data_IF_738248755119
#
_entry.id   IF_738248755119
#
_cell.length_a   1.000
_cell.length_b   1.000
_cell.length_c   1.000
_cell.angle_alpha   90.00
_cell.angle_beta   90.00
_cell.angle_gamma   90.00
#
_symmetry.space_group_name_H-M   'P 1'
#
loop_
_entity.id
_entity.type
_entity.pdbx_description
1 polymer ?
#
# COMPACT_ATOMS: atom_id res chain seq x y z
N UNK A 1 2.12 -37.45 20.52
CA UNK A 1 1.58 -36.85 18.97
C UNK A 1 3.08 -36.08 18.87
N UNK A 2 3.64 -36.01 17.88
CA UNK A 2 4.27 -35.75 16.92
C UNK A 2 3.73 -34.22 16.90
N UNK A 3 4.81 -33.13 17.03
CA UNK A 3 4.42 -31.82 15.60
C UNK A 3 4.10 -32.05 14.49
N UNK A 4 2.86 -31.65 13.89
CA UNK A 4 3.05 -31.43 12.13
C UNK A 4 4.22 -30.83 11.46
N UNK A 5 4.61 -31.64 10.61
CA UNK A 5 5.82 -31.69 9.75
C UNK A 5 5.29 -29.59 9.54
N UNK A 6 6.47 -28.83 9.23
CA UNK A 6 6.26 -28.02 8.80
C UNK A 6 6.30 -27.67 7.29
N UNK A 7 5.42 -26.87 6.42
CA UNK A 7 4.80 -26.96 5.40
C UNK A 7 5.87 -25.95 4.48
N UNK A 8 6.18 -26.91 3.32
CA UNK A 8 7.07 -26.22 2.45
C UNK A 8 7.03 -25.21 1.85
N UNK A 9 8.00 -24.12 1.79
CA UNK A 9 7.30 -22.52 0.73
C UNK A 9 7.12 -23.49 -1.20
N UNK A 10 6.16 -22.63 -1.69
CA UNK A 10 6.35 -22.91 -2.79
C UNK A 10 7.29 -21.84 -3.66
N UNK A 11 7.63 -21.70 -4.95
CA UNK A 11 8.59 -21.12 -5.61
C UNK A 11 7.72 -19.64 -5.89
N UNK A 12 6.07 -19.50 -5.34
CA UNK A 12 5.84 -18.31 -5.55
C UNK A 12 5.97 -17.48 -4.41
N UNK A 13 5.75 -18.80 -3.16
CA UNK A 13 5.62 -18.05 -2.51
C UNK A 13 7.12 -17.54 -1.80
N UNK A 14 8.03 -17.79 -2.09
CA UNK A 14 9.45 -17.23 -1.80
C UNK A 14 10.05 -16.31 -3.27
N UNK A 15 9.07 -16.08 -3.79
CA UNK A 15 9.41 -14.94 -4.58
C UNK A 15 8.41 -13.67 -4.62
N UNK A 16 7.23 -13.99 -3.95
CA UNK A 16 6.20 -13.22 -3.36
C UNK A 16 6.97 -11.72 -3.02
N UNK A 17 7.66 -11.67 -1.78
CA UNK A 17 7.97 -10.42 -1.21
C UNK A 17 6.80 -10.13 -0.58
N UNK A 18 6.55 -8.80 0.08
CA UNK A 18 5.65 -8.23 1.23
C UNK A 18 4.30 -7.64 0.26
N UNK A 19 3.42 -7.97 0.72
CA UNK A 19 1.81 -8.28 0.46
C UNK A 19 1.15 -7.29 1.33
N UNK A 20 0.46 -6.25 0.94
CA UNK A 20 -0.18 -5.17 1.97
C UNK A 20 -1.43 -5.12 1.55
N UNK A 21 -2.79 -5.45 2.21
CA UNK A 21 -3.59 -5.24 1.37
C UNK A 21 -4.75 -4.61 2.60
N UNK A 22 -5.52 -3.98 2.31
CA UNK A 22 -6.28 -3.05 2.94
C UNK A 22 -7.96 -3.60 2.68
N UNK A 23 -8.63 -3.89 3.26
CA UNK A 23 -10.06 -4.95 3.20
C UNK A 23 -11.15 -3.92 3.68
N UNK A 24 -12.02 -3.38 2.54
CA UNK A 24 -13.04 -2.53 2.89
C UNK A 24 -14.24 -2.91 2.24
N UNK A 25 -15.20 -2.86 3.40
CA UNK A 25 -16.71 -2.79 2.52
C UNK A 25 -17.75 -2.65 3.62
N UNK A 26 -19.02 -3.07 3.22
CA UNK A 26 -20.16 -2.46 3.93
C UNK A 26 -20.35 -3.15 5.50
N UNK A 27 -20.93 -3.29 6.32
CA UNK A 27 -21.05 -4.28 6.99
C UNK A 27 -21.75 -5.41 6.94
N UNK A 28 -20.80 -6.45 7.00
CA UNK A 28 -21.46 -7.69 6.40
C UNK A 28 -21.46 -8.40 5.53
N UNK A 29 -20.43 -7.36 4.76
CA UNK A 29 -19.95 -7.45 3.04
C UNK A 29 -19.05 -8.74 3.30
N UNK A 30 -18.67 -9.95 3.92
CA UNK A 30 -18.22 -10.71 3.85
C UNK A 30 -16.24 -10.49 4.13
N UNK A 31 -16.06 -9.29 4.94
CA UNK A 31 -14.22 -9.34 4.61
C UNK A 31 -13.77 -10.47 5.22
N UNK A 32 -14.02 -10.92 6.65
CA UNK A 32 -13.25 -12.42 6.74
C UNK A 32 -13.07 -13.22 6.10
N UNK A 33 -14.71 -13.49 5.47
CA UNK A 33 -15.04 -14.83 4.61
C UNK A 33 -13.65 -14.40 3.07
N UNK A 34 -13.47 -13.51 2.71
CA UNK A 34 -12.57 -13.03 1.63
C UNK A 34 -11.47 -13.43 2.02
N UNK A 35 -11.23 -13.05 3.30
CA UNK A 35 -9.69 -12.89 4.11
C UNK A 35 -9.64 -14.57 4.18
N UNK A 36 -10.30 -15.73 4.54
CA UNK A 36 -9.93 -16.87 4.80
C UNK A 36 -9.83 -17.45 3.16
N UNK A 37 -10.86 -17.59 2.49
CA UNK A 37 -10.57 -17.96 1.20
C UNK A 37 -9.10 -17.28 0.70
N UNK A 38 -8.59 -16.12 0.90
CA UNK A 38 -6.95 -15.71 0.28
C UNK A 38 -6.01 -16.39 0.90
N UNK A 39 -6.17 -17.16 2.43
CA UNK A 39 -4.88 -17.23 3.21
C UNK A 39 -5.18 -19.12 3.33
N UNK A 40 -6.76 -19.49 4.05
CA UNK A 40 -7.37 -21.12 3.79
C UNK A 40 -7.01 -21.81 3.32
N UNK A 41 -6.20 -22.83 3.33
CA UNK A 41 -6.16 -24.05 1.50
C UNK A 41 -5.09 -23.10 0.90
N UNK A 42 -4.62 -22.21 1.13
CA UNK A 42 -3.69 -21.75 0.19
C UNK A 42 -2.40 -22.23 0.57
N UNK A 43 -1.97 -22.88 -0.77
CA UNK A 43 -0.58 -23.82 -0.78
C UNK A 43 0.84 -22.98 -0.79
N UNK A 44 0.48 -21.55 -1.11
CA UNK A 44 1.65 -20.35 -1.18
C UNK A 44 1.68 -19.85 0.18
N UNK A 45 0.73 -20.43 1.02
CA UNK A 45 0.56 -19.86 2.36
C UNK A 45 1.28 -20.97 3.46
N UNK A 46 2.67 -20.74 4.26
CA UNK A 46 2.74 -22.02 5.13
C UNK A 46 2.49 -21.46 6.63
N UNK A 47 2.61 -20.61 6.85
CA UNK A 47 1.90 -20.34 8.20
C UNK A 47 0.55 -19.11 8.12
N UNK A 48 -0.44 -19.29 8.82
CA UNK A 48 -1.27 -18.21 9.24
C UNK A 48 -1.40 -17.34 10.52
N UNK A 49 -1.07 -16.33 10.82
CA UNK A 49 -1.31 -16.17 12.16
C UNK A 49 -2.46 -15.63 12.81
N UNK A 50 -2.85 -15.36 14.38
CA UNK A 50 -3.82 -14.44 14.56
C UNK A 50 -4.47 -13.66 14.02
N UNK A 51 -5.52 -13.11 14.20
CA UNK A 51 -5.81 -11.72 14.29
C UNK A 51 -5.45 -10.57 15.31
N UNK A 52 -5.08 -9.59 15.06
CA UNK A 52 -4.40 -8.72 16.28
C UNK A 52 -5.50 -7.61 15.88
N UNK A 53 -6.07 -6.71 16.90
CA UNK A 53 -6.45 -5.45 17.05
C UNK A 53 -5.53 -4.66 16.67
N UNK A 54 -5.76 -3.47 15.94
CA UNK A 54 -5.33 -1.98 15.40
C UNK A 54 -5.87 -1.23 15.86
N UNK A 55 -5.24 -0.05 15.72
CA UNK A 55 -6.00 1.59 15.89
C UNK A 55 -6.99 1.44 15.23
N UNK A 56 -7.43 0.95 13.79
CA UNK A 56 -8.24 1.23 12.53
C UNK A 56 -9.04 -0.03 12.26
N UNK A 57 -8.97 -1.07 12.91
CA UNK A 57 -9.62 -2.36 12.39
C UNK A 57 -8.57 -3.80 13.27
N UNK A 58 -8.75 -4.87 12.41
CA UNK A 58 -8.05 -5.80 12.62
C UNK A 58 -6.56 -6.18 11.83
N UNK A 59 -5.46 -6.48 12.31
CA UNK A 59 -4.55 -7.02 11.13
C UNK A 59 -4.58 -8.82 11.16
N UNK A 60 -4.36 -8.89 9.96
CA UNK A 60 -3.74 -10.80 9.87
C UNK A 60 -2.60 -10.39 9.20
N UNK A 61 -1.57 -11.90 9.82
CA UNK A 61 -0.40 -11.51 9.03
C UNK A 61 -0.37 -13.27 8.65
N UNK A 62 0.15 -13.49 7.31
CA UNK A 62 0.42 -14.45 6.83
C UNK A 62 2.31 -14.70 6.58
N UNK A 63 2.54 -15.31 6.66
CA UNK A 63 4.07 -16.24 5.64
C UNK A 63 4.00 -17.26 4.69
N UNK A 64 4.22 -16.83 3.50
CA UNK A 64 4.72 -17.73 2.25
C UNK A 64 6.24 -18.34 2.25
N UNK A 65 7.06 -18.23 3.26
CA UNK A 65 8.60 -18.59 3.55
C UNK A 65 8.76 -18.29 4.75
N UNK A 66 9.95 -19.17 5.33
CA UNK A 66 10.29 -18.98 6.40
C UNK A 66 12.06 -18.66 6.21
N UNK A 67 12.06 -17.79 7.19
CA UNK A 67 13.77 -17.15 7.43
C UNK A 67 14.37 -18.56 8.31
N UNK A 68 15.26 -19.05 7.99
CA UNK A 68 15.98 -20.08 7.98
C UNK A 68 16.95 -19.06 8.97
N UNK A 69 17.11 -19.05 10.38
CA UNK A 69 18.12 -18.82 11.46
C UNK A 69 19.00 -20.24 12.05
N UNK A 70 20.40 -19.77 12.05
CA UNK A 70 21.25 -20.55 12.59
C UNK A 70 21.45 -19.64 14.22
N UNK A 71 21.25 -20.37 15.23
CA UNK A 71 21.48 -20.01 16.80
C UNK A 71 23.08 -20.43 16.91
N UNK A 72 23.54 -19.76 17.58
CA UNK A 72 24.81 -20.03 18.29
C UNK A 72 25.55 -20.98 18.23
N UNK A 73 24.48 -22.26 18.59
CA UNK A 73 24.73 -23.65 19.09
C UNK A 73 24.53 -24.64 17.52
N UNK A 74 24.75 -23.82 16.36
CA UNK A 74 24.35 -24.68 15.36
C UNK A 74 22.99 -25.14 14.73
N UNK A 75 22.21 -24.67 16.01
CA UNK A 75 20.34 -25.52 15.14
C UNK A 75 20.07 -24.76 14.36
N UNK A 76 19.33 -24.80 13.32
CA UNK A 76 18.33 -24.39 13.16
C UNK A 76 17.03 -24.01 13.23
N UNK A 77 16.37 -22.59 13.08
CA UNK A 77 15.24 -22.45 13.76
C UNK A 77 14.88 -21.63 12.66
N UNK A 78 13.87 -22.11 12.34
CA UNK A 78 12.91 -21.61 11.60
C UNK A 78 12.05 -20.16 11.51
N UNK A 79 11.38 -19.27 11.41
CA UNK A 79 10.61 -18.21 11.47
C UNK A 79 10.01 -17.55 10.59
N UNK A 80 8.09 -17.50 10.73
CA UNK A 80 7.61 -16.95 9.74
C UNK A 80 8.33 -16.10 8.64
N UNK A 81 7.97 -15.43 7.66
CA UNK A 81 8.50 -13.99 7.37
C UNK A 81 7.66 -13.00 7.50
N UNK A 82 6.22 -13.51 7.59
CA UNK A 82 4.70 -12.60 8.06
C UNK A 82 4.90 -11.40 7.16
N UNK A 83 5.13 -11.87 5.74
CA UNK A 83 5.33 -10.71 4.46
C UNK A 83 3.97 -10.64 4.00
N UNK A 84 2.58 -11.62 4.07
CA UNK A 84 1.53 -11.10 3.99
C UNK A 84 0.47 -10.37 4.92
N UNK A 85 0.42 -8.94 4.72
CA UNK A 85 -0.69 -8.49 5.78
C UNK A 85 -1.92 -7.78 4.96
N UNK A 86 -2.84 -8.57 5.59
CA UNK A 86 -4.28 -7.90 5.54
C UNK A 86 -4.95 -7.12 6.59
N UNK A 87 -5.10 -5.93 6.26
CA UNK A 87 -5.92 -5.26 7.52
C UNK A 87 -7.50 -5.11 7.01
N UNK A 88 -8.27 -5.80 7.79
CA UNK A 88 -9.71 -5.69 7.55
C UNK A 88 -10.42 -4.38 8.14
N UNK A 89 -10.53 -3.63 7.86
CA UNK A 89 -11.42 -2.14 8.10
C UNK A 89 -12.64 -1.98 8.54
N UNK A 90 -12.80 -1.52 9.49
CA UNK A 90 -14.34 -1.37 9.84
C UNK A 90 -15.53 -1.03 9.07
N UNK A 91 -16.56 -2.34 9.13
CA UNK A 91 -17.85 -2.17 7.73
C UNK A 91 -18.28 -0.51 8.09
N UNK A 92 -18.44 0.05 6.78
CA UNK A 92 -19.17 1.11 6.49
C UNK A 92 -21.36 0.62 6.58
N UNK A 93 -21.98 1.70 7.02
CA UNK A 93 -23.38 1.53 6.50
C UNK A 93 -23.97 2.55 6.12
N UNK A 94 -25.26 2.92 6.33
CA UNK A 94 -25.48 4.09 5.24
C UNK A 94 -25.99 5.23 5.94
N UNK A 95 -25.41 5.18 7.50
CA UNK A 95 -25.61 6.22 7.88
C UNK A 95 -24.26 6.56 8.52
N UNK A 96 -22.84 6.06 7.95
CA UNK A 96 -22.08 6.66 8.01
C UNK A 96 -21.38 7.69 7.17
N UNK A 97 -21.27 8.58 8.20
CA UNK A 97 -20.70 10.10 7.29
C UNK A 97 -19.55 9.84 6.02
N UNK A 98 -19.85 9.89 5.09
CA UNK A 98 -19.18 9.52 4.24
C UNK A 98 -17.60 10.26 4.18
N UNK A 99 -17.71 11.48 4.29
CA UNK A 99 -16.34 11.93 4.54
C UNK A 99 -15.85 11.99 5.59
N UNK A 100 -16.02 11.68 7.26
CA UNK A 100 -15.51 11.19 7.99
C UNK A 100 -14.59 10.26 7.62
N UNK A 101 -15.23 9.23 7.21
CA UNK A 101 -14.53 7.76 7.01
C UNK A 101 -13.33 7.96 5.75
N UNK A 102 -13.95 8.67 4.82
CA UNK A 102 -13.04 8.74 3.67
C UNK A 102 -11.72 9.96 4.29
N UNK A 103 -11.90 10.97 4.99
CA UNK A 103 -10.62 11.69 5.85
C UNK A 103 -9.54 9.93 6.78
N UNK A 104 -9.93 9.47 7.51
CA UNK A 104 -9.84 8.46 8.25
C UNK A 104 -9.49 7.21 7.09
N UNK A 105 -9.79 6.81 6.24
CA UNK A 105 -9.09 6.19 5.43
C UNK A 105 -8.06 7.24 4.68
N UNK A 106 -8.12 7.66 4.32
CA UNK A 106 -7.00 8.47 3.83
C UNK A 106 -5.91 8.95 4.63
N UNK A 107 -5.79 9.02 6.17
CA UNK A 107 -4.81 9.11 7.20
C UNK A 107 -4.13 7.85 7.44
N UNK A 108 -4.68 6.58 6.78
CA UNK A 108 -4.28 4.79 6.99
C UNK A 108 -3.02 4.47 5.96
N UNK A 109 -3.83 5.14 4.45
CA UNK A 109 -3.05 4.98 3.35
C UNK A 109 -1.68 6.00 3.64
N UNK A 110 -2.13 7.10 3.82
CA UNK A 110 -0.62 8.15 4.07
C UNK A 110 0.05 7.84 5.15
N UNK A 111 -0.43 6.95 6.13
CA UNK A 111 0.83 6.81 7.36
C UNK A 111 2.04 5.97 6.47
N UNK A 112 1.99 4.83 5.77
CA UNK A 112 3.08 4.77 5.21
C UNK A 112 4.11 6.07 4.26
N UNK A 113 2.95 6.78 3.84
CA UNK A 113 3.70 7.87 2.54
C UNK A 113 4.46 8.92 3.28
N UNK A 114 4.19 9.13 4.13
CA UNK A 114 4.87 10.25 5.18
C UNK A 114 5.89 9.30 5.50
N UNK A 115 5.94 7.59 6.12
CA UNK A 115 7.05 7.17 6.14
C UNK A 115 7.94 6.92 5.24
N UNK A 116 7.82 6.85 3.86
CA UNK A 116 8.69 7.06 3.14
C UNK A 116 9.25 8.24 2.73
N UNK A 117 8.25 9.34 2.42
CA UNK A 117 8.56 10.68 2.51
C UNK A 117 9.69 11.34 3.20
N UNK A 118 9.67 10.80 4.35
CA UNK A 118 10.39 11.31 5.60
C UNK A 118 12.01 11.09 5.21
N UNK A 119 12.01 9.84 4.38
CA UNK A 119 13.50 9.12 4.00
C UNK A 119 14.03 9.53 3.05
N UNK A 120 13.12 9.99 1.67
CA UNK A 120 13.40 10.58 0.52
C UNK A 120 13.81 11.79 0.63
N UNK A 121 15.00 12.76 -0.10
CA UNK A 121 15.16 13.51 -0.13
C UNK A 121 14.44 15.26 -0.51
N UNK A 122 13.63 15.69 0.09
CA UNK A 122 12.68 16.55 -0.54
C UNK A 122 12.84 17.30 -2.57
N UNK A 123 14.32 17.61 -2.59
CA UNK A 123 14.72 17.74 -3.98
C UNK A 123 14.56 16.32 -4.67
N UNK A 124 14.32 15.27 -4.70
CA UNK A 124 13.97 13.99 -5.60
C UNK A 124 12.94 14.45 -6.31
N UNK A 125 12.87 14.73 -7.34
CA UNK A 125 12.30 14.66 -8.44
C UNK A 125 11.53 13.30 -8.33
N UNK A 126 10.44 12.79 -9.09
CA UNK A 126 10.17 11.63 -9.42
C UNK A 126 10.62 10.98 -10.79
N UNK A 127 11.30 9.77 -10.58
CA UNK A 127 12.27 9.31 -11.98
C UNK A 127 11.93 7.89 -11.90
N UNK A 128 12.51 7.38 -13.09
CA UNK A 128 12.13 5.63 -13.12
C UNK A 128 13.15 5.29 -11.99
N UNK A 129 14.32 5.39 -11.61
CA UNK A 129 14.98 4.74 -10.42
C UNK A 129 14.31 4.91 -9.26
N UNK A 130 13.55 5.82 -8.71
CA UNK A 130 12.96 6.12 -7.61
C UNK A 130 11.98 5.17 -7.61
N UNK A 131 10.93 5.34 -8.98
CA UNK A 131 9.75 4.84 -8.74
C UNK A 131 9.97 3.05 -8.73
N UNK A 132 11.18 2.59 -9.60
CA UNK A 132 11.34 0.95 -8.91
C UNK A 132 12.07 0.73 -8.00
N UNK A 133 12.53 1.10 -6.90
CA UNK A 133 13.18 0.87 -6.12
C UNK A 133 12.07 1.37 -4.85
N UNK A 134 10.85 2.39 -4.84
CA UNK A 134 9.49 2.27 -4.39
C UNK A 134 8.60 1.25 -4.94
N UNK A 135 8.56 0.49 -5.98
CA UNK A 135 7.91 -0.74 -6.31
C UNK A 135 8.24 -2.06 -5.67
N UNK A 136 9.35 -1.83 -5.48
CA UNK A 136 10.31 -3.09 -4.68
C UNK A 136 9.48 -4.05 -3.86
N UNK A 137 9.95 -5.54 -3.67
CA UNK A 137 9.30 -6.33 -3.04
C UNK A 137 8.78 -6.14 -1.35
N UNK A 138 9.63 -5.48 -0.88
CA UNK A 138 9.74 -4.85 0.28
C UNK A 138 9.25 -3.33 0.87
N UNK A 139 8.33 -2.85 -0.34
CA UNK A 139 7.30 -1.58 -0.06
C UNK A 139 7.12 -1.36 1.20
N UNK A 140 6.98 -0.46 1.49
CA UNK A 140 6.38 -0.05 2.85
C UNK A 140 4.59 0.37 2.62
N UNK A 141 4.47 0.53 1.39
CA UNK A 141 3.31 1.27 0.34
C UNK A 141 2.03 0.01 0.51
N UNK A 142 0.87 0.40 0.87
CA UNK A 142 -0.01 -0.56 0.46
C UNK A 142 0.07 -1.07 -0.88
N UNK A 143 0.02 -2.37 -1.13
CA UNK A 143 0.04 -2.93 -2.67
C UNK A 143 -1.41 -2.98 -3.15
N UNK A 144 -2.58 -2.81 -2.67
CA UNK A 144 -4.13 -2.31 -2.82
C UNK A 144 -5.05 -2.61 -1.74
N UNK A 145 -6.12 -1.90 -2.16
CA UNK A 145 -7.24 -1.62 -1.15
C UNK A 145 -8.37 -2.40 -1.90
N UNK A 146 -8.95 -3.92 -1.13
CA UNK A 146 -9.88 -4.69 -1.59
C UNK A 146 -10.99 -4.33 -1.63
N UNK A 147 -12.00 -3.46 -2.35
CA UNK A 147 -13.10 -2.76 -1.96
C UNK A 147 -14.26 -4.16 -2.49
N UNK A 148 -15.29 -4.62 -1.11
CA UNK A 148 -16.26 -5.01 -1.42
C UNK A 148 -17.36 -4.64 -1.60
N UNK A 149 -18.27 -4.43 -2.87
CA UNK A 149 -19.18 -3.86 -3.23
C UNK A 149 -20.69 -4.24 -3.13
N UNK A 150 -21.69 -3.80 -2.74
CA UNK A 150 -22.64 -4.77 -2.97
C UNK A 150 -23.24 -5.06 -4.64
N UNK A 151 -24.17 -5.32 -5.22
CA UNK A 151 -24.71 -5.70 -6.68
C UNK A 151 -24.42 -4.43 -7.54
N UNK A 152 -25.25 -3.31 -6.25
CA UNK A 152 -25.11 -1.82 -7.16
C UNK A 152 -24.16 -0.68 -6.22
N UNK A 153 -23.40 -0.69 -7.26
CA UNK A 153 -22.32 0.87 -6.24
C UNK A 153 -24.27 2.10 -5.81
N UNK A 154 -23.58 2.51 -4.13
CA UNK A 154 -23.73 3.67 -3.76
C UNK A 154 -23.48 4.76 -4.59
N UNK A 155 -23.93 5.67 -3.28
CA UNK A 155 -23.72 7.13 -3.70
C UNK A 155 -22.01 7.34 -2.82
N UNK A 156 -22.51 6.89 -1.37
CA UNK A 156 -21.66 6.51 -0.74
C UNK A 156 -19.85 6.02 -1.19
N UNK A 157 -20.13 4.64 -1.85
CA UNK A 157 -19.27 3.84 -2.25
C UNK A 157 -18.35 4.31 -3.80
N UNK A 158 -19.55 5.31 -4.58
CA UNK A 158 -18.35 6.09 -5.41
C UNK A 158 -17.77 7.24 -5.28
N UNK A 159 -18.17 7.90 -4.10
CA UNK A 159 -17.41 9.02 -3.10
C UNK A 159 -16.14 8.36 -2.71
N UNK A 160 -16.22 7.28 -1.69
CA UNK A 160 -15.04 6.46 -1.37
C UNK A 160 -13.99 5.71 -2.71
N UNK A 161 -13.93 5.63 -3.69
CA UNK A 161 -13.31 4.76 -4.92
C UNK A 161 -13.09 5.88 -5.84
N UNK A 162 -13.82 7.33 -5.36
CA UNK A 162 -13.21 8.75 -6.41
C UNK A 162 -12.53 9.32 -5.52
N UNK A 163 -12.50 9.25 -4.20
CA UNK A 163 -11.57 9.82 -3.05
C UNK A 163 -10.38 8.86 -2.85
N UNK A 164 -10.19 8.06 -2.61
CA UNK A 164 -9.32 6.72 -2.53
C UNK A 164 -8.80 6.52 -4.03
N UNK A 165 -9.16 6.64 -4.64
CA UNK A 165 -8.58 5.36 -5.58
C UNK A 165 -7.25 6.92 -6.28
N UNK A 166 -7.26 7.66 -6.21
CA UNK A 166 -5.75 8.97 -6.41
C UNK A 166 -4.34 8.48 -5.39
N UNK A 167 -5.03 7.58 -4.24
CA UNK A 167 -3.84 7.35 -3.30
C UNK A 167 -3.70 5.89 -3.03
N UNK A 168 -4.33 4.87 -3.52
CA UNK A 168 -3.99 3.66 -3.41
C UNK A 168 -4.56 2.55 -4.56
N UNK A 169 -4.39 1.46 -5.00
CA UNK A 169 -4.94 0.80 -6.08
C UNK A 169 -6.28 0.12 -5.62
N UNK A 170 -7.41 0.22 -6.03
CA UNK A 170 -8.35 -0.07 -5.67
C UNK A 170 -8.91 -1.52 -6.75
N UNK A 171 -8.99 -2.36 -5.74
CA UNK A 171 -9.38 -3.63 -6.38
C UNK A 171 -10.48 -4.03 -6.24
N UNK A 172 -12.26 -3.87 -6.97
CA UNK A 172 -13.62 -4.03 -6.69
C UNK A 172 -13.97 -5.38 -6.73
N UNK A 173 -14.59 -6.19 -6.10
CA UNK A 173 -15.69 -7.53 -5.85
C UNK A 173 -17.15 -7.36 -5.47
N UNK A 174 -17.51 -8.17 -6.47
CA UNK A 174 -17.44 -8.44 -7.53
C UNK A 174 -17.15 -7.50 -9.09
N UNK A 175 -16.18 -7.94 -10.05
CA UNK A 175 -15.74 -7.07 -11.01
C UNK A 175 -17.03 -6.12 -11.46
N UNK A 176 -17.06 -5.16 -11.63
CA UNK A 176 -17.66 -4.27 -12.26
C UNK A 176 -17.75 -4.42 -13.95
N UNK A 177 -18.67 -4.40 -14.32
CA UNK A 177 -19.03 -3.93 -15.83
C UNK A 177 -18.20 -3.32 -16.30
N UNK A 178 -17.31 -2.93 -17.18
CA UNK A 178 -16.93 -1.71 -17.70
C UNK A 178 -17.52 -0.97 -18.59
N UNK A 179 -18.50 -1.63 -19.14
CA UNK A 179 -19.61 -0.79 -19.37
C UNK A 179 -20.33 0.32 -19.19
N UNK A 180 -21.00 -0.12 -17.83
CA UNK A 180 -21.83 0.59 -16.65
C UNK A 180 -21.10 1.72 -15.77
N UNK A 181 -19.97 1.69 -16.20
CA UNK A 181 -19.36 3.47 -15.27
C UNK A 181 -18.19 3.69 -15.57
N UNK A 182 -18.32 4.48 -16.93
CA UNK A 182 -17.27 5.54 -17.06
C UNK A 182 -17.14 6.85 -16.66
N UNK A 183 -17.50 6.31 -15.71
CA UNK A 183 -16.92 7.66 -14.58
C UNK A 183 -15.79 7.07 -13.35
N UNK A 184 -15.52 6.06 -13.47
CA UNK A 184 -14.77 5.82 -12.44
C UNK A 184 -13.18 5.20 -12.98
N UNK A 185 -12.59 6.19 -13.58
CA UNK A 185 -11.20 6.10 -13.82
C UNK A 185 -10.19 5.90 -12.62
N UNK A 186 -10.02 5.40 -12.08
CA UNK A 186 -8.81 5.56 -10.76
C UNK A 186 -8.71 3.60 -10.16
N UNK A 187 -9.56 3.32 -10.42
CA UNK A 187 -8.90 1.41 -10.18
C UNK A 187 -8.22 1.11 -10.96
N UNK A 188 -7.62 -0.09 -10.03
CA UNK A 188 -6.49 -0.60 -10.55
C UNK A 188 -6.80 -1.43 -12.18
N UNK A 189 -5.87 -2.08 -12.61
CA UNK A 189 -6.13 -2.35 -14.02
C UNK A 189 -5.66 -4.02 -13.81
N UNK A 190 -5.78 -4.73 -12.72
CA UNK A 190 -5.70 -5.84 -12.57
C UNK A 190 -7.10 -6.22 -11.86
N UNK A 191 -8.73 -6.48 -12.48
CA UNK A 191 -9.59 -6.66 -12.26
C UNK A 191 -9.94 -8.52 -12.40
N UNK A 192 -10.05 -8.95 -11.41
CA UNK A 192 -10.27 -10.05 -10.85
C UNK A 192 -11.75 -10.62 -10.89
N UNK A 193 -12.60 -11.24 -11.80
CA UNK A 193 -13.97 -11.69 -11.72
C UNK A 193 -14.37 -12.35 -10.10
N UNK A 194 -13.51 -13.31 -9.71
CA UNK A 194 -13.89 -13.45 -8.59
C UNK A 194 -12.81 -13.54 -7.13
N UNK A 195 -13.35 -13.98 -5.88
CA UNK A 195 -11.59 -13.65 -5.11
C UNK A 195 -10.80 -15.25 -5.18
N UNK A 196 -11.67 -15.98 -5.87
CA UNK A 196 -10.62 -17.25 -6.28
C UNK A 196 -9.57 -16.76 -7.65
N UNK A 197 -10.04 -16.15 -8.15
CA UNK A 197 -9.56 -15.20 -9.12
C UNK A 197 -8.16 -14.13 -8.39
N UNK A 198 -8.89 -13.38 -7.64
CA UNK A 198 -8.23 -12.55 -7.10
C UNK A 198 -6.83 -13.58 -5.81
N UNK A 199 -6.93 -14.26 -5.61
CA UNK A 199 -6.12 -15.35 -5.12
C UNK A 199 -5.14 -15.83 -6.00
N UNK A 200 -5.51 -16.19 -6.87
CA UNK A 200 -4.78 -16.64 -8.10
C UNK A 200 -3.88 -15.78 -8.51
N UNK A 201 -4.17 -14.51 -8.79
CA UNK A 201 -3.76 -12.94 -9.43
C UNK A 201 -2.72 -12.66 -7.95
N UNK A 202 -2.91 -12.71 -6.57
CA UNK A 202 -1.97 -11.99 -5.52
C UNK A 202 -0.88 -13.43 -5.27
N UNK A 203 -0.97 -14.38 -5.74
CA UNK A 203 0.11 -15.23 -5.02
C UNK A 203 0.56 -16.27 -6.30
N UNK A 204 0.04 -16.20 -7.77
CA UNK A 204 0.44 -17.22 -8.06
C UNK A 204 1.13 -16.13 -9.57
N UNK A 205 1.08 -14.80 -9.37
CA UNK A 205 1.33 -14.27 -11.00
C UNK A 205 2.18 -13.13 -10.08
N UNK A 206 3.40 -13.01 -9.90
CA UNK A 206 4.81 -12.10 -9.77
C UNK A 206 4.31 -10.66 -10.82
N UNK A 207 3.99 -10.70 -11.46
CA UNK A 207 3.45 -9.53 -12.83
C UNK A 207 2.66 -9.19 -12.04
N UNK A 208 1.42 -9.26 -11.38
CA UNK A 208 0.27 -8.97 -10.99
C UNK A 208 0.96 -8.33 -10.27
N UNK A 209 1.57 -8.46 -8.71
CA UNK A 209 1.68 -8.05 -7.85
C UNK A 209 3.00 -7.06 -7.93
N UNK A 210 3.63 -7.07 -9.67
CA UNK A 210 4.78 -5.84 -9.48
C UNK A 210 4.11 -4.98 -9.70
N UNK A 211 2.73 -5.05 -11.22
CA UNK A 211 1.82 -4.12 -11.25
C UNK A 211 0.99 -3.64 -10.19
N UNK A 212 0.96 -4.02 -9.27
CA UNK A 212 -0.01 -3.39 -7.87
C UNK A 212 1.09 -2.79 -7.32
N UNK A 213 2.13 -2.38 -7.20
CA UNK A 213 3.39 -2.02 -6.56
C UNK A 213 3.79 -0.89 -7.33
N UNK A 214 3.96 -0.62 -8.86
CA UNK A 214 4.14 -0.18 -9.40
C UNK A 214 2.67 0.94 -9.56
N UNK A 215 1.85 0.52 -9.86
CA UNK A 215 0.29 1.74 -9.69
C UNK A 215 0.53 2.36 -8.06
N UNK A 216 1.20 1.09 -7.12
CA UNK A 216 0.64 2.10 -5.65
C UNK A 216 1.99 3.36 -5.41
N UNK A 217 2.90 3.12 -6.14
CA UNK A 217 4.36 3.77 -6.41
C UNK A 217 3.44 4.79 -7.17
N UNK A 218 2.94 4.91 -7.98
CA UNK A 218 2.91 5.84 -8.62
C UNK A 218 2.05 6.94 -8.07
N UNK A 219 0.94 6.75 -7.26
CA UNK A 219 -0.32 7.15 -6.51
C UNK A 219 0.61 7.70 -5.42
N UNK A 220 1.73 7.47 -4.88
CA UNK A 220 2.40 8.17 -3.85
C UNK A 220 3.03 9.12 -4.42
N UNK A 221 4.07 8.94 -5.35
CA UNK A 221 4.94 9.90 -6.31
C UNK A 221 3.89 11.30 -7.00
N UNK A 222 2.89 10.68 -6.87
CA UNK A 222 1.71 11.90 -7.22
C UNK A 222 1.42 12.96 -6.16
N UNK A 223 1.19 12.11 -4.99
CA UNK A 223 0.72 12.26 -3.83
C UNK A 223 1.89 13.48 -3.00
N UNK A 224 2.96 12.84 -3.57
CA UNK A 224 4.20 13.83 -3.12
C UNK A 224 4.36 14.87 -3.66
N UNK A 225 3.99 14.85 -5.61
CA UNK A 225 4.29 15.91 -5.87
C UNK A 225 3.43 16.95 -5.63
N UNK A 226 2.06 16.97 -5.22
CA UNK A 226 0.93 17.69 -4.60
C UNK A 226 1.16 18.25 -3.57
N UNK A 227 1.88 17.56 -2.45
CA UNK A 227 2.02 18.06 -1.21
C UNK A 227 3.06 19.30 -1.28
N UNK A 228 3.98 18.85 -1.84
CA UNK A 228 5.79 20.08 -2.19
C UNK A 228 4.64 21.19 -3.25
N UNK A 229 3.81 21.18 -3.91
CA UNK A 229 3.46 22.07 -4.79
C UNK A 229 2.22 22.99 -3.69
N UNK A 230 1.49 22.00 -2.53
CA UNK A 230 0.41 23.09 -1.76
C UNK A 230 2.10 23.69 -0.89
N UNK A 231 3.04 23.44 -0.57
CA UNK A 231 4.15 23.94 0.60
C UNK A 231 4.43 25.23 -0.32
N UNK A 232 4.70 25.00 -1.54
CA UNK A 232 4.84 25.96 -2.10
C UNK A 232 4.17 27.33 -2.60
N UNK A 233 2.73 26.91 -2.36
CA UNK A 233 1.61 27.61 -2.56
C UNK A 233 1.61 28.54 -1.07
N UNK A 234 1.97 27.77 -0.30
CA UNK A 234 1.35 27.92 1.07
C UNK A 234 3.24 29.21 1.83
N UNK A 235 3.92 29.04 1.25
CA UNK A 235 5.54 29.47 1.41
C UNK A 235 5.37 30.90 0.46
N UNK A 236 4.53 31.12 -0.61
CA UNK A 236 4.75 32.10 -1.06
C UNK A 236 3.71 33.34 -1.04
N UNK A 237 2.51 32.40 -0.62
CA UNK A 237 1.60 33.33 0.11
C UNK A 237 2.27 34.10 1.78
N UNK A 238 2.57 33.93 2.04
CA UNK A 238 3.62 34.01 3.70
C UNK A 238 4.13 35.24 3.45
N UNK A 239 5.40 35.23 1.93
CA UNK A 239 6.15 36.14 1.81
C UNK A 239 5.12 37.77 0.99
N UNK A 240 4.16 37.28 0.21
CA UNK A 240 3.49 38.08 -0.32
C UNK A 240 2.40 38.89 0.27
N UNK A 241 2.43 38.39 1.41
CA UNK A 241 1.49 38.99 2.69
C UNK A 241 1.96 40.19 3.51
N UNK A 242 3.11 40.17 3.42
CA UNK A 242 3.91 41.62 3.52
C UNK A 242 4.13 42.53 2.84
N UNK A 243 4.00 42.76 1.74
CA UNK A 243 4.40 43.73 0.46
C UNK A 243 3.37 44.17 -0.69
N UNK A 244 2.28 43.36 -0.78
CA UNK A 244 1.28 44.36 -2.10
C UNK A 244 -0.05 43.87 -2.00
N UNK A 245 -1.07 45.38 -1.37
CA UNK A 245 -1.87 45.30 -2.06
C UNK A 245 -1.78 45.51 -3.27
N UNK A 246 -2.14 44.39 -4.35
CA UNK A 246 -2.47 44.94 -5.41
C UNK A 246 -2.24 43.71 -6.50
N UNK A 247 -2.85 43.24 -6.61
CA UNK A 247 -3.48 42.32 -7.53
C UNK A 247 -4.27 40.75 -7.46
N UNK A 248 -5.72 40.78 -7.28
CA UNK A 248 -6.57 39.87 -6.88
C UNK A 248 -6.60 38.47 -8.01
N UNK A 249 -5.33 38.09 -8.64
CA UNK A 249 -5.58 37.21 -9.37
C UNK A 249 -6.23 35.69 -8.56
N UNK A 250 -7.84 35.64 -8.88
CA UNK A 250 -7.90 34.40 -8.03
C UNK A 250 -8.06 33.01 -8.39
N UNK A 251 -7.14 32.53 -7.87
CA UNK A 251 -6.77 30.83 -7.83
C UNK A 251 -7.93 30.36 -8.59
N UNK A 252 -7.49 30.11 -9.84
CA UNK A 252 -8.51 29.15 -10.45
C UNK A 252 -8.57 27.50 -10.60
N UNK A 253 -9.48 26.73 -9.57
CA UNK A 253 -8.65 25.06 -8.98
C UNK A 253 -9.48 24.83 -10.53
N UNK A 254 -9.91 24.64 -10.91
CA UNK A 254 -11.05 24.15 -12.52
C UNK A 254 -9.84 24.45 -13.36
N UNK A 255 -8.87 25.94 -13.78
CA UNK A 255 -8.14 25.97 -14.89
C UNK A 255 -6.85 25.17 -14.23
N UNK A 256 -6.52 24.69 -13.38
CA UNK A 256 -5.06 23.72 -12.57
C UNK A 256 -5.86 22.60 -13.16
N UNK A 257 -6.66 22.23 -12.43
CA UNK A 257 -7.09 20.77 -12.93
C UNK A 257 -6.79 20.20 -14.39
N UNK A 258 -7.59 20.80 -15.01
CA UNK A 258 -7.58 20.80 -16.61
C UNK A 258 -6.59 20.71 -17.03
N UNK A 259 -5.21 21.75 -17.07
CA UNK A 259 -3.62 21.99 -17.47
C UNK A 259 -3.27 20.37 -16.90
N UNK A 260 -3.57 20.32 -15.39
CA UNK A 260 -2.89 18.79 -15.37
C UNK A 260 -3.08 17.23 -15.68
N UNK A 261 -4.53 17.44 -15.89
CA UNK A 261 -5.26 15.91 -16.03
C UNK A 261 -4.87 15.47 -18.10
N UNK A 262 -4.39 16.78 -18.67
CA UNK A 262 -4.02 16.61 -20.12
C UNK A 262 -2.51 16.20 -20.33
N UNK A 263 -1.75 16.91 -19.45
CA UNK A 263 0.10 16.34 -19.11
C UNK A 263 0.23 15.07 -18.36
N UNK A 264 -0.88 14.40 -17.59
CA UNK A 264 -0.76 13.11 -17.01
C UNK A 264 -0.89 12.11 -18.10
N UNK A 265 -2.05 12.61 -19.15
CA UNK A 265 -2.68 11.44 -20.09
C UNK A 265 -1.48 11.16 -21.27
N UNK A 266 -0.55 12.20 -22.00
CA UNK A 266 0.69 12.45 -22.29
C UNK A 266 1.36 11.62 -21.32
N UNK A 267 1.95 11.44 -20.27
CA UNK A 267 3.08 10.93 -19.66
C UNK A 267 2.52 9.56 -19.55
N UNK A 268 1.71 8.73 -19.05
CA UNK A 268 1.32 7.35 -19.30
C UNK A 268 0.93 7.44 -20.60
N UNK A 269 0.59 8.00 -21.90
CA UNK A 269 0.82 7.38 -23.04
C UNK A 269 1.84 7.00 -23.39
N UNK A 270 3.10 8.08 -23.04
CA UNK A 270 4.33 8.17 -23.06
C UNK A 270 5.44 6.47 -22.49
N UNK A 271 4.82 6.68 -21.35
CA UNK A 271 5.43 5.53 -20.36
C UNK A 271 4.84 4.17 -21.32
N UNK A 272 3.29 3.57 -21.28
CA UNK A 272 3.17 2.95 -21.99
C UNK A 272 3.64 2.47 -23.53
N UNK A 273 4.00 3.53 -24.32
CA UNK A 273 4.42 2.98 -25.60
C UNK A 273 6.09 3.12 -25.29
N UNK A 274 6.77 3.48 -24.24
CA UNK A 274 8.34 3.16 -23.66
C UNK A 274 8.02 1.89 -23.28
N UNK A 275 7.15 1.11 -22.73
CA UNK A 275 6.93 -0.21 -22.07
C UNK A 275 6.49 -1.31 -22.70
N UNK A 276 6.21 -0.49 -24.29
CA UNK A 276 5.69 -2.14 -25.43
C UNK A 276 6.56 -2.02 -26.14
N UNK A 277 8.06 -1.69 -26.16
CA UNK A 277 9.01 -2.10 -27.18
C UNK A 277 9.63 -3.31 -26.75
N UNK A 278 9.60 -4.11 -26.47
CA UNK A 278 9.89 -5.68 -27.02
C UNK A 278 9.60 -6.29 -27.16
N UNK A 279 8.34 -6.50 -28.14
CA UNK A 279 7.39 -7.32 -28.26
C UNK A 279 6.75 -6.85 -29.70
N UNK A 280 7.65 -6.70 -30.31
CA UNK A 280 6.55 -6.58 -32.43
C UNK A 280 8.04 -6.12 -32.98
N UNK A 281 9.02 -6.84 -33.73
CA UNK A 281 9.28 -6.69 -34.93
C UNK A 281 10.36 -7.86 -35.20
N UNK A 282 10.10 -9.11 -35.14
CA UNK A 282 10.91 -10.12 -36.30
C UNK A 282 9.54 -10.23 -36.85
N UNK A 283 10.41 -10.59 -38.17
CA UNK A 283 9.64 -10.58 -39.76
C UNK A 283 8.27 -9.85 -40.46
N UNK A 284 9.39 -8.92 -41.08
CA UNK A 284 9.27 -8.79 -42.02
C UNK A 284 10.16 -8.04 -43.55
N UNK A 285 11.21 -8.74 -44.04
CA UNK A 285 11.73 -8.40 -45.57
C UNK A 285 12.21 -6.87 -45.94
N UNK A 286 14.16 -7.41 -46.24
CA UNK A 286 14.62 -7.22 -46.87
C UNK A 286 14.61 -5.60 -47.33
N UNK A 287 15.78 -4.80 -47.08
CA UNK A 287 16.71 -4.30 -48.06
C UNK A 287 17.22 -3.01 -48.28
N UNK A 288 18.60 -3.34 -48.09
CA UNK A 288 19.87 -2.18 -48.80
C UNK A 288 19.92 -1.04 -47.91
N UNK A 289 21.63 -1.21 -47.56
CA UNK A 289 22.52 0.00 -47.20
C UNK A 289 22.58 0.37 -46.34
N UNK A 290 24.00 -0.30 -45.80
CA UNK A 290 25.21 0.51 -44.79
C UNK A 290 25.26 1.69 -44.18
N UNK A 291 25.03 1.52 -42.88
CA UNK A 291 26.01 2.27 -42.02
C UNK A 291 26.73 1.50 -40.57
N UNK A 292 28.29 1.93 -40.13
CA UNK A 292 28.51 1.48 -39.04
C UNK A 292 28.00 1.48 -38.11
N UNK A 293 28.05 0.06 -36.66
CA UNK A 293 27.15 0.73 -35.53
C UNK A 293 27.89 1.06 -34.37
N UNK A 294 27.10 2.53 -34.11
CA UNK A 294 27.56 2.95 -32.40
C UNK A 294 26.83 2.12 -31.67
N UNK A 295 28.03 1.42 -30.68
CA UNK A 295 27.93 0.41 -29.78
C UNK A 295 26.72 0.97 -29.16
N UNK A 296 25.76 -0.15 -28.33
CA UNK A 296 25.26 -0.11 -27.35
C UNK A 296 25.92 -0.25 -26.08
N UNK A 297 25.46 1.13 -25.12
CA UNK A 297 26.31 0.66 -23.40
C UNK A 297 25.58 -0.30 -23.13
N UNK A 298 26.44 -1.39 -22.88
CA UNK A 298 25.92 -2.91 -21.78
C UNK A 298 25.61 -1.70 -20.43
N UNK A 299 24.82 -2.67 -20.04
CA UNK A 299 24.08 -2.41 -18.33
C UNK A 299 25.75 -2.34 -17.63
N UNK A 300 26.06 -1.36 -16.60
CA UNK A 300 26.92 -1.20 -15.86
C UNK A 300 27.06 -2.21 -14.82
N UNK A 301 27.77 -3.73 -14.21
CA UNK A 301 27.20 -4.24 -13.50
C UNK A 301 27.43 -3.98 -11.86
N UNK A 302 28.20 -2.77 -11.84
CA UNK A 302 28.71 -2.41 -10.58
C UNK A 302 27.86 -1.49 -9.71
N UNK A 303 25.96 -1.53 -10.62
CA UNK A 303 25.02 -0.75 -9.40
C UNK A 303 23.90 -2.27 -8.97
N UNK A 304 24.49 -3.26 -8.98
CA UNK A 304 23.48 -4.32 -7.97
C UNK A 304 24.17 -4.46 -6.56
N UNK A 305 25.56 -4.16 -6.27
CA UNK A 305 26.01 -4.01 -4.82
C UNK A 305 25.51 -2.99 -4.18
N UNK A 306 25.32 -1.75 -4.97
CA UNK A 306 24.84 -0.35 -4.20
C UNK A 306 23.69 -0.58 -4.12
N UNK A 307 22.73 -1.41 -5.19
CA UNK A 307 21.28 -1.13 -4.46
C UNK A 307 21.18 -2.00 -3.75
N UNK A 308 22.13 -3.39 -3.71
CA UNK A 308 21.74 -4.25 -2.56
C UNK A 308 21.85 -3.60 -0.98
N UNK A 309 22.92 -3.40 -0.77
CA UNK A 309 23.44 -2.21 0.17
C UNK A 309 22.50 -1.03 0.42
N UNK A 310 21.78 -0.08 -0.65
CA UNK A 310 21.28 0.77 -0.29
C UNK A 310 19.47 0.13 0.30
N UNK A 311 19.06 -0.80 -0.40
CA UNK A 311 17.87 -1.45 -0.12
C UNK A 311 18.17 -2.16 1.50
N UNK A 312 19.69 -2.83 2.18
CA UNK A 312 19.41 -3.02 3.41
C UNK A 312 19.84 -1.89 4.44
N UNK A 313 20.52 -1.41 3.74
CA UNK A 313 20.25 0.35 4.35
C UNK A 313 18.98 1.36 5.21
N UNK A 314 18.24 1.07 4.13
CA UNK A 314 16.91 1.77 4.58
C UNK A 314 16.05 0.39 5.44
N UNK A 315 16.38 -1.02 4.99
CA UNK A 315 15.64 -1.86 6.59
C UNK A 315 16.09 -1.04 7.87
N UNK A 316 17.50 -1.17 8.35
CA UNK A 316 17.71 -0.84 9.69
C UNK A 316 17.28 0.25 10.20
N UNK A 317 17.11 1.81 9.83
CA UNK A 317 16.29 3.10 10.30
C UNK A 317 15.13 2.77 10.18
N UNK A 318 14.50 2.29 9.62
CA UNK A 318 13.05 1.47 9.54
C UNK A 318 12.28 0.76 10.12
N UNK A 319 13.00 -0.56 10.57
CA UNK A 319 12.93 -1.60 11.52
C UNK A 319 13.20 -0.60 12.87
N UNK A 320 13.97 -0.09 12.82
CA UNK A 320 14.25 0.60 13.98
C UNK A 320 13.26 1.78 14.65
N UNK A 321 13.04 2.40 13.57
CA UNK A 321 11.66 3.49 13.80
C UNK A 321 10.68 3.07 13.95
N UNK A 322 9.93 1.51 13.25
CA UNK A 322 8.75 1.11 13.62
C UNK A 322 8.82 0.70 14.74
N UNK A 323 10.08 0.18 14.97
CA UNK A 323 10.18 -0.75 16.45
C UNK A 323 10.09 -0.01 17.74
N UNK A 324 10.33 1.54 17.55
CA UNK A 324 10.45 2.69 18.41
C UNK A 324 9.31 2.65 18.27
N UNK A 325 9.19 3.64 17.45
CA UNK A 325 7.02 4.08 17.58
C UNK A 325 6.27 3.37 18.28
N UNK A 326 6.13 1.92 17.96
CA UNK A 326 5.34 0.74 18.16
C UNK A 326 5.50 0.41 20.10
N UNK A 327 7.48 0.50 20.30
CA UNK A 327 7.63 0.87 21.79
C UNK A 327 7.43 2.04 22.39
N UNK A 328 7.05 3.21 21.91
CA UNK A 328 6.87 4.58 22.92
C UNK A 328 5.49 4.23 22.56
N UNK A 329 4.29 4.02 21.69
CA UNK A 329 3.22 3.25 22.06
C UNK A 329 3.09 2.23 22.61
N UNK A 330 3.63 1.27 23.19
CA UNK A 330 3.44 0.62 24.12
C UNK A 330 3.71 1.00 25.68
N UNK A 331 4.56 1.99 25.81
CA UNK A 331 4.87 2.46 27.08
C UNK A 331 4.06 3.42 27.59
N UNK A 332 3.56 4.05 26.20
CA UNK A 332 2.07 5.03 27.01
C UNK A 332 1.40 3.80 27.35
N UNK A 333 0.82 3.03 26.77
CA UNK A 333 -0.04 1.81 27.51
C UNK A 333 0.09 1.58 28.42
N UNK A 334 1.52 0.97 29.11
CA UNK A 334 1.84 0.85 29.87
C UNK A 334 1.18 1.69 31.17
N UNK A 335 1.29 2.99 31.18
CA UNK A 335 0.98 4.21 32.34
C UNK A 335 -0.79 4.03 32.39
N UNK A 336 -1.47 3.59 30.61
CA UNK A 336 -2.58 3.88 31.26
C UNK A 336 -3.45 2.64 31.64
N UNK A 337 -2.79 1.30 31.77
CA UNK A 337 -3.02 0.04 32.41
C UNK A 337 -2.82 0.51 34.00
N UNK A 338 -1.45 1.20 34.26
CA UNK A 338 -1.36 1.51 35.87
C UNK A 338 -2.57 2.65 36.72
N UNK A 339 -2.96 3.55 35.67
CA UNK A 339 -4.00 4.62 35.98
C UNK A 339 -5.03 3.67 35.90
N UNK A 340 -6.00 3.04 35.04
CA UNK A 340 -6.92 1.71 35.28
C UNK A 340 -7.02 0.80 36.01
N UNK A 341 -6.04 0.47 36.44
CA UNK A 341 -5.55 -0.04 37.95
C UNK A 341 -5.93 0.77 39.42
N UNK A 342 -5.74 1.72 39.21
CA UNK A 342 -5.90 2.90 40.33
C UNK A 342 -7.48 2.84 40.47
N UNK A 343 -7.82 3.51 39.40
CA UNK A 343 -9.39 3.85 39.11
C UNK A 343 -10.41 2.67 39.79
N UNK A 344 -10.00 1.03 39.42
CA UNK A 344 -10.74 0.08 39.25
C UNK A 344 -10.58 -0.30 40.51
N UNK A 345 -9.40 -0.39 41.96
CA UNK A 345 -8.75 -0.69 42.79
C UNK A 345 -10.29 0.35 43.91
N UNK A 346 -10.29 1.92 43.51
CA UNK A 346 -10.70 2.96 44.35
C UNK A 346 -12.33 2.62 44.01
N UNK A 347 -13.06 2.00 43.61
CA UNK A 347 -14.50 1.40 43.30
C UNK A 347 -14.94 0.57 44.04
N UNK A 348 -13.74 -0.71 43.66
CA UNK A 348 -14.01 -1.68 44.70
C UNK A 348 -13.72 -1.32 45.80
N UNK A 349 -13.27 -0.58 46.61
CA UNK A 349 -13.25 -0.08 48.01
C UNK A 349 -13.77 0.69 48.54
N UNK A 350 -15.04 1.29 47.62
CA UNK A 350 -16.14 1.97 48.04
C UNK A 350 -16.99 1.20 48.12
N UNK A 351 -17.25 -0.08 47.47
CA UNK A 351 -18.51 -1.09 47.00
C UNK A 351 -18.87 -1.94 48.95
N UNK A 352 -17.08 -1.81 49.24
CA UNK A 352 -16.71 -2.91 50.28
C UNK A 352 -17.61 -2.33 51.64
N UNK A 353 -17.50 -0.70 51.35
CA UNK A 353 -18.02 0.06 52.50
C UNK A 353 -19.76 -0.06 53.33
N UNK A 354 -20.36 -0.06 51.95
CA UNK A 354 -21.94 0.31 52.15
C UNK A 354 -22.43 -1.17 52.87
N UNK A 355 -22.26 -2.25 52.62
CA UNK A 355 -22.61 -3.53 52.79
C UNK A 355 -22.48 -3.64 53.83
N UNK A 356 -21.44 -3.08 55.04
CA UNK A 356 -20.59 -3.46 56.56
C UNK A 356 -20.96 -2.06 57.11
N UNK A 357 -22.80 -2.34 57.19
CA UNK A 357 -23.40 -0.84 58.28
C UNK A 357 -25.39 -2.20 58.53
#
# INVERSE_FOLDING_TARGET
>A
MLPDALRRPTPFGQTLGDLRLLVLGSQGAGKSFLTGLLLEDNEDVVEVGTWEDAEYGKVLRASTDWLEHRDAHGLEKYEATRNVEIVELPGYDHNTDGNELVAKLKSIIHSPFYAVSDVLHPTNQPSAILANLLSSPCTPLYTALIFLMPSSPTTLDRLIINSLGPHVPIIVLPSLHPNRDRGISKLSSFRPPSAVALRVGLFHSPETVALLRSEATDRFLRWREVERAADDVHASRRHTGKNTARHNSKWDKSRWESEWMETLSLDVAKRVREGTITERDIIRTKEKESHPPCINSPFDPLHLPSLFMFSVSLLGPLRSHMRRTLSDFFDALGELNVKLALVGGFLVGMGIGVYAR
#
